data_IF_601823173392
#
_entry.id   IF_601823173392
#
_cell.length_a   1.000
_cell.length_b   1.000
_cell.length_c   1.000
_cell.angle_alpha   90.00
_cell.angle_beta   90.00
_cell.angle_gamma   90.00
#
_symmetry.space_group_name_H-M   'P 1'
#
loop_
_entity.id
_entity.type
_entity.pdbx_description
1 polymer ?
#
# COMPACT_ATOMS: atom_id res chain seq x y z
N UNK A 1 6.39 72.96 -14.49
CA UNK A 1 5.64 71.98 -14.15
C UNK A 1 5.79 70.59 -14.29
N UNK A 2 6.44 69.75 -13.07
CA UNK A 2 6.95 68.74 -13.38
C UNK A 2 6.67 66.89 -13.86
N UNK A 3 8.04 66.94 -14.51
CA UNK A 3 8.21 65.33 -15.06
C UNK A 3 8.31 64.15 -13.95
N UNK A 4 7.20 63.94 -12.99
CA UNK A 4 6.87 63.47 -11.82
C UNK A 4 5.71 62.27 -11.43
N UNK A 5 4.88 61.95 -12.97
CA UNK A 5 3.61 61.73 -12.74
C UNK A 5 2.69 60.36 -13.28
N UNK A 6 3.99 59.82 -14.25
CA UNK A 6 3.36 58.52 -15.04
C UNK A 6 4.39 57.60 -15.16
N UNK A 7 4.72 57.04 -14.02
CA UNK A 7 5.65 55.82 -14.49
C UNK A 7 5.61 55.22 -13.18
N UNK A 8 3.80 55.23 -12.13
CA UNK A 8 3.82 54.58 -10.76
C UNK A 8 3.06 53.25 -10.99
N UNK A 9 2.24 52.84 -11.93
CA UNK A 9 1.06 52.01 -11.73
C UNK A 9 1.62 50.89 -12.23
N UNK A 10 2.55 50.45 -13.19
CA UNK A 10 2.69 49.00 -13.69
C UNK A 10 3.63 47.67 -13.66
N UNK A 11 4.08 48.59 -12.06
CA UNK A 11 5.44 47.63 -11.70
C UNK A 11 4.53 46.87 -10.17
N UNK A 12 3.00 46.82 -9.72
CA UNK A 12 2.77 46.11 -8.09
C UNK A 12 1.95 44.77 -8.57
N UNK A 13 1.42 44.69 -9.83
CA UNK A 13 0.23 43.66 -10.24
C UNK A 13 0.88 42.42 -10.35
N UNK A 14 2.60 42.68 -11.63
CA UNK A 14 3.43 41.10 -11.61
C UNK A 14 4.11 40.61 -10.21
N UNK A 15 3.93 41.18 -9.35
CA UNK A 15 4.81 40.50 -8.36
C UNK A 15 4.24 40.28 -7.24
N UNK A 16 2.87 40.16 -7.43
CA UNK A 16 2.08 39.47 -6.16
C UNK A 16 1.97 38.17 -6.44
N UNK A 17 1.61 37.88 -7.77
CA UNK A 17 1.17 36.62 -8.66
C UNK A 17 2.00 35.72 -8.38
N UNK A 18 3.64 35.88 -8.65
CA UNK A 18 4.98 35.68 -8.56
C UNK A 18 5.07 35.10 -7.23
N UNK A 19 4.88 35.66 -5.80
CA UNK A 19 5.38 35.80 -4.85
C UNK A 19 4.07 34.00 -4.19
N UNK A 20 2.92 34.19 -4.90
CA UNK A 20 2.29 32.78 -4.35
C UNK A 20 2.38 31.54 -4.81
N UNK A 21 3.24 31.36 -5.55
CA UNK A 21 3.43 30.00 -6.25
C UNK A 21 4.95 29.76 -5.55
N UNK A 22 5.86 30.21 -4.46
CA UNK A 22 6.86 30.20 -3.50
C UNK A 22 6.67 29.08 -2.28
N UNK A 23 5.15 29.24 -2.03
CA UNK A 23 4.90 28.91 -0.82
C UNK A 23 3.92 27.71 -0.83
N UNK A 24 3.96 26.59 -2.03
CA UNK A 24 3.52 25.41 -1.45
C UNK A 24 4.70 24.82 -1.29
N UNK A 25 4.77 24.57 0.48
CA UNK A 25 5.84 23.15 0.74
C UNK A 25 5.68 22.16 -0.53
N UNK A 26 7.01 21.99 -0.64
CA UNK A 26 6.74 20.86 -1.10
C UNK A 26 7.04 19.83 -0.55
N UNK A 27 5.98 18.50 -0.55
CA UNK A 27 5.88 17.53 0.32
C UNK A 27 7.61 17.24 0.82
N UNK A 28 8.23 17.60 1.41
CA UNK A 28 9.93 16.56 1.72
C UNK A 28 9.06 15.89 2.41
N UNK A 29 9.59 14.90 1.97
CA UNK A 29 9.66 13.23 2.21
C UNK A 29 10.45 13.02 3.55
N UNK A 30 10.07 13.08 4.82
CA UNK A 30 10.85 13.62 6.14
C UNK A 30 11.91 12.04 5.73
N UNK A 31 12.90 11.96 6.48
CA UNK A 31 14.23 11.57 6.16
C UNK A 31 13.53 10.07 6.79
N UNK A 32 13.48 8.47 6.28
CA UNK A 32 13.15 7.65 7.41
C UNK A 32 13.33 7.90 8.86
N UNK A 33 12.34 7.65 9.44
CA UNK A 33 12.47 7.76 10.82
C UNK A 33 13.31 6.55 11.72
N UNK A 34 13.85 5.34 10.64
CA UNK A 34 14.86 4.18 10.85
C UNK A 34 15.55 3.64 9.84
N UNK A 35 16.51 3.33 9.97
CA UNK A 35 17.83 2.88 8.94
C UNK A 35 17.21 1.09 8.28
N UNK A 36 16.54 0.66 9.80
CA UNK A 36 15.95 -0.98 9.13
C UNK A 36 15.04 -0.83 8.43
N UNK A 37 15.09 -2.24 7.53
CA UNK A 37 14.16 -2.54 6.06
C UNK A 37 13.18 -2.42 6.48
N UNK A 38 11.97 -2.41 5.99
CA UNK A 38 10.56 -2.59 6.11
C UNK A 38 10.36 -4.05 5.34
N UNK A 39 9.89 -5.46 5.96
CA UNK A 39 10.01 -6.32 5.73
C UNK A 39 8.40 -6.53 4.94
N UNK A 40 8.24 -6.95 3.94
CA UNK A 40 6.98 -7.11 2.95
C UNK A 40 6.30 -8.31 3.37
N UNK A 41 5.65 -9.27 3.01
CA UNK A 41 5.42 -10.33 3.18
C UNK A 41 5.16 -10.51 1.49
N UNK A 42 5.94 -11.85 0.62
CA UNK A 42 5.07 -12.07 -0.32
C UNK A 42 4.94 -13.92 -0.50
N UNK A 43 3.55 -13.69 -0.76
CA UNK A 43 3.24 -15.40 -1.15
C UNK A 43 3.15 -16.08 -1.80
N UNK A 44 2.02 -16.79 -2.54
CA UNK A 44 2.41 -17.97 -3.82
C UNK A 44 1.63 -18.02 -4.69
N UNK A 45 0.67 -16.58 -4.77
CA UNK A 45 0.02 -16.13 -5.81
C UNK A 45 0.38 -14.49 -6.03
N UNK A 46 -0.13 -14.58 -7.40
CA UNK A 46 0.47 -13.01 -7.86
C UNK A 46 -0.06 -12.12 -7.47
N UNK A 47 -1.25 -11.14 -7.08
CA UNK A 47 -1.64 -10.52 -6.68
C UNK A 47 -1.25 -9.60 -5.47
N UNK A 48 -0.74 -10.74 -4.75
CA UNK A 48 -0.39 -10.26 -3.28
C UNK A 48 1.05 -9.39 -3.39
N UNK A 49 2.11 -10.51 -4.19
CA UNK A 49 3.47 -10.56 -4.49
C UNK A 49 3.31 -8.51 -5.23
N UNK A 50 2.38 -8.74 -6.63
CA UNK A 50 2.07 -7.59 -7.25
C UNK A 50 1.64 -5.98 -6.59
N UNK A 51 0.88 -6.15 -4.85
CA UNK A 51 0.39 -5.05 -4.14
C UNK A 51 1.33 -4.91 -3.23
N UNK A 52 2.24 -6.27 -2.69
CA UNK A 52 3.85 -5.59 -2.09
C UNK A 52 4.52 -4.86 -2.50
N UNK A 53 5.12 -4.96 -4.00
CA UNK A 53 5.81 -4.45 -5.03
C UNK A 53 5.46 -3.13 -5.14
N UNK A 54 3.70 -2.72 -5.01
CA UNK A 54 3.49 -1.31 -5.62
C UNK A 54 3.89 -0.12 -3.86
N UNK A 55 3.20 -1.45 -2.76
CA UNK A 55 3.23 -0.69 -1.71
C UNK A 55 5.42 -0.32 -0.79
N UNK A 56 6.30 -1.44 -1.66
CA UNK A 56 7.39 -1.15 -1.76
C UNK A 56 8.38 -0.29 -2.58
N UNK A 57 7.53 0.00 -3.55
CA UNK A 57 8.06 1.20 -4.75
C UNK A 57 7.50 2.57 -4.22
N UNK A 58 6.92 2.31 -3.30
CA UNK A 58 6.14 3.67 -3.01
C UNK A 58 7.04 4.33 -1.68
N UNK A 59 7.39 3.10 -0.97
CA UNK A 59 8.16 3.47 0.69
C UNK A 59 9.81 3.96 -0.19
N UNK A 60 10.09 3.11 -0.90
CA UNK A 60 11.49 3.10 -1.26
C UNK A 60 11.37 4.72 -1.83
N UNK A 61 10.47 5.11 -2.82
CA UNK A 61 10.70 6.65 -3.32
C UNK A 61 10.45 7.50 -1.73
N UNK A 62 9.90 7.37 -0.85
CA UNK A 62 10.23 7.66 -0.03
C UNK A 62 11.07 7.58 1.08
N UNK A 63 12.08 6.77 0.51
CA UNK A 63 13.41 6.51 1.01
C UNK A 63 13.77 5.79 1.86
N UNK A 64 12.96 4.94 2.33
CA UNK A 64 12.75 3.88 3.30
C UNK A 64 13.62 2.64 1.96
N UNK A 65 14.34 1.66 3.32
CA UNK A 65 14.88 0.34 2.33
C UNK A 65 13.54 -1.00 3.01
N UNK A 66 13.76 -1.58 1.34
CA UNK A 66 12.35 -2.92 1.62
C UNK A 66 12.88 -3.69 1.46
N UNK A 67 12.02 -5.04 2.34
CA UNK A 67 12.67 -6.29 2.19
C UNK A 67 11.72 -7.49 1.74
N UNK A 68 11.87 -8.17 0.96
CA UNK A 68 10.67 -9.03 0.52
C UNK A 68 10.73 -10.54 0.74
N UNK A 69 10.85 -10.97 2.18
CA UNK A 69 10.67 -12.22 2.54
C UNK A 69 9.76 -13.01 2.37
N UNK A 70 9.69 -14.29 1.79
CA UNK A 70 8.91 -15.32 1.53
C UNK A 70 8.33 -16.00 2.51
N UNK A 71 7.38 -15.97 2.89
CA UNK A 71 6.22 -16.50 3.68
C UNK A 71 5.43 -17.33 3.59
N UNK A 72 5.24 -17.95 4.44
CA UNK A 72 3.51 -19.21 4.55
C UNK A 72 2.94 -18.46 5.24
N UNK A 73 1.81 -18.51 3.94
CA UNK A 73 0.23 -17.50 4.22
C UNK A 73 -0.29 -17.23 5.45
N UNK A 74 -0.58 -18.58 6.41
CA UNK A 74 -1.58 -18.46 7.59
C UNK A 74 -0.17 -18.69 9.13
N UNK A 75 1.19 -18.56 8.63
CA UNK A 75 1.70 -18.44 10.04
C UNK A 75 2.28 -17.19 9.48
N UNK A 76 2.34 -16.62 8.37
CA UNK A 76 2.63 -14.94 8.99
C UNK A 76 1.40 -14.27 9.59
N UNK A 77 0.36 -14.89 10.03
CA UNK A 77 -0.32 -13.94 10.64
C UNK A 77 -0.37 -14.24 12.43
N UNK A 78 -0.04 -15.74 12.30
CA UNK A 78 -0.06 -16.23 14.25
C UNK A 78 1.28 -15.63 14.58
N UNK A 79 2.82 -15.85 13.31
CA UNK A 79 4.09 -15.97 14.29
C UNK A 79 4.72 -14.81 13.39
N UNK A 80 5.12 -14.56 12.02
CA UNK A 80 5.75 -13.88 11.41
C UNK A 80 5.57 -12.27 11.43
N UNK A 81 4.03 -11.64 11.76
CA UNK A 81 3.60 -10.29 11.96
C UNK A 81 3.74 -10.42 13.26
N UNK A 82 3.41 -10.99 14.51
CA UNK A 82 3.74 -11.20 15.73
C UNK A 82 4.49 -11.19 16.25
N UNK A 83 5.77 -11.35 15.73
CA UNK A 83 7.45 -11.65 16.21
C UNK A 83 7.73 -10.08 15.49
N UNK A 84 7.68 -9.62 14.84
CA UNK A 84 8.50 -8.66 14.17
C UNK A 84 9.43 -9.56 12.98
N UNK A 85 8.94 -10.76 12.94
CA UNK A 85 9.62 -11.61 11.53
C UNK A 85 9.65 -10.31 10.27
N UNK A 86 7.85 -10.39 10.49
CA UNK A 86 7.59 -9.67 8.85
C UNK A 86 7.02 -7.98 9.65
N UNK A 87 6.68 -6.95 8.82
CA UNK A 87 6.03 -6.03 9.43
C UNK A 87 5.16 -5.42 8.81
N UNK A 88 4.79 -6.21 7.30
CA UNK A 88 3.79 -5.65 6.26
C UNK A 88 2.98 -7.26 5.88
N UNK A 89 1.74 -7.63 5.72
CA UNK A 89 1.62 -8.33 4.82
C UNK A 89 0.16 -7.76 4.17
N UNK A 90 -0.06 -7.90 2.62
CA UNK A 90 -1.29 -6.90 1.95
C UNK A 90 -2.07 -7.52 1.59
N UNK A 91 -2.09 -8.74 1.46
CA UNK A 91 -3.55 -9.48 1.20
C UNK A 91 -3.88 -11.03 2.09
N UNK A 92 -4.78 -10.42 3.07
CA UNK A 92 -5.30 -11.45 4.01
C UNK A 92 -6.78 -11.72 3.63
N UNK A 93 -7.37 -12.90 3.38
CA UNK A 93 -8.75 -13.01 2.92
C UNK A 93 -9.26 -14.06 3.95
N UNK A 94 -10.73 -13.44 3.74
CA UNK A 94 -11.69 -13.56 5.15
C UNK A 94 -12.18 -15.16 5.00
N UNK A 95 -12.30 -15.45 3.96
CA UNK A 95 -12.12 -16.40 3.43
C UNK A 95 -11.52 -17.73 3.21
N UNK A 96 -10.13 -17.60 3.54
CA UNK A 96 -9.24 -18.39 3.97
C UNK A 96 -8.65 -18.22 5.18
N UNK A 97 -8.16 -17.44 5.48
CA UNK A 97 -7.40 -16.59 6.52
C UNK A 97 -8.76 -15.92 8.07
N UNK A 98 -9.30 -16.12 7.58
CA UNK A 98 -10.42 -15.94 8.57
C UNK A 98 -10.40 -15.62 10.42
N UNK A 99 -9.79 -17.40 10.61
CA UNK A 99 -9.50 -18.36 11.54
C UNK A 99 -8.08 -17.59 12.71
N UNK A 100 -7.25 -17.43 11.35
CA UNK A 100 -5.77 -17.31 11.66
C UNK A 100 -5.55 -15.74 12.13
N UNK A 101 -6.90 -14.83 11.56
CA UNK A 101 -6.73 -13.33 11.93
C UNK A 101 -7.00 -12.87 13.07
N UNK A 102 -8.32 -13.65 12.85
CA UNK A 102 -8.46 -13.34 14.44
C UNK A 102 -8.01 -13.92 15.75
N UNK A 103 -7.05 -15.03 15.38
CA UNK A 103 -6.20 -15.83 16.30
C UNK A 103 -4.97 -14.60 16.61
N UNK A 104 -4.60 -13.80 15.48
CA UNK A 104 -3.52 -12.39 15.46
C UNK A 104 -4.06 -11.01 16.18
N UNK A 105 -5.24 -10.78 15.77
CA UNK A 105 -5.74 -10.07 16.18
C UNK A 105 -5.80 -10.30 17.98
N UNK A 106 -6.41 -11.17 18.43
CA UNK A 106 -6.52 -11.73 20.09
C UNK A 106 -5.43 -11.18 20.79
N UNK A 107 -4.23 -11.57 20.29
CA UNK A 107 -2.93 -11.07 20.50
C UNK A 107 -2.31 -9.82 21.12
N UNK A 108 -2.96 -8.71 20.53
CA UNK A 108 -2.32 -7.71 20.61
C UNK A 108 -1.26 -7.25 19.65
N UNK A 109 -0.58 -7.78 18.95
CA UNK A 109 0.61 -7.81 18.47
C UNK A 109 0.37 -6.71 17.26
N UNK A 110 -0.44 -6.86 16.62
CA UNK A 110 -0.93 -6.97 14.61
C UNK A 110 -1.93 -6.08 14.95
N UNK A 111 -1.94 -4.94 13.68
CA UNK A 111 -2.51 -3.69 13.61
C UNK A 111 -3.51 -4.20 12.13
N UNK A 112 -4.58 -3.67 11.65
CA UNK A 112 -5.52 -3.99 10.31
C UNK A 112 -5.28 -2.75 9.64
N UNK A 113 -4.67 -2.45 9.15
CA UNK A 113 -4.44 -1.26 8.16
C UNK A 113 -5.93 -0.53 7.08
N UNK A 114 -6.99 -2.02 7.48
CA UNK A 114 -7.84 -1.42 6.23
C UNK A 114 -7.77 -2.56 5.34
N UNK A 115 -8.44 -2.10 4.03
CA UNK A 115 -8.94 -2.58 3.22
C UNK A 115 -8.46 -1.82 1.74
N UNK A 116 -7.93 -3.05 0.60
CA UNK A 116 -7.50 -3.08 -0.45
C UNK A 116 -8.61 -2.41 -1.54
N UNK A 117 -10.32 -3.22 -1.15
CA UNK A 117 -11.11 -3.00 -2.02
C UNK A 117 -10.95 -4.16 -3.33
N UNK A 118 -10.47 -5.48 -3.12
CA UNK A 118 -11.26 -6.02 -3.92
C UNK A 118 -12.02 -7.36 -3.14
N UNK A 119 -13.09 -7.49 -3.97
CA UNK A 119 -13.85 -8.81 -3.24
C UNK A 119 -13.27 -9.88 -3.89
N UNK A 120 -12.87 -10.84 -2.93
CA UNK A 120 -13.00 -12.44 -3.52
C UNK A 120 -13.93 -13.16 -3.55
N UNK A 121 -13.80 -14.22 -4.33
CA UNK A 121 -14.66 -15.76 -4.06
C UNK A 121 -13.46 -16.58 -4.23
N UNK A 122 -13.47 -17.02 -2.97
CA UNK A 122 -12.00 -18.15 -3.00
C UNK A 122 -13.19 -19.89 -2.86
N UNK A 123 -13.25 -20.51 -3.82
CA UNK A 123 -14.10 -21.47 -3.95
C UNK A 123 -13.66 -22.67 -4.93
N UNK A 124 -14.88 -23.79 -4.92
CA UNK A 124 -14.62 -24.81 -5.79
C UNK A 124 -14.46 -24.02 -7.45
N UNK A 125 -13.62 -24.49 -8.44
CA UNK A 125 -13.93 -24.04 -9.60
C UNK A 125 -13.82 -25.00 -10.63
N UNK A 126 -14.57 -25.45 -11.74
CA UNK A 126 -14.27 -26.34 -12.85
C UNK A 126 -14.18 -25.12 -14.05
N UNK A 127 -13.45 -25.15 -15.39
CA UNK A 127 -13.24 -24.60 -16.68
C UNK A 127 -14.78 -25.52 -17.30
N UNK A 128 -15.42 -24.48 -18.35
CA UNK A 128 -17.00 -24.56 -18.68
C UNK A 128 -16.58 -25.65 -19.49
N UNK A 129 -15.88 -25.85 -20.23
CA UNK A 129 -15.77 -27.29 -21.28
C UNK A 129 -15.69 -28.89 -20.26
N UNK A 130 -15.92 -28.69 -18.91
CA UNK A 130 -15.99 -29.93 -18.68
C UNK A 130 -16.96 -30.38 -18.29
N UNK A 131 -18.75 -29.20 -18.09
CA UNK A 131 -20.26 -29.67 -18.64
C UNK A 131 -20.34 -31.14 -19.05
N UNK A 132 -20.52 -30.42 -20.40
CA UNK A 132 -19.91 -31.41 -21.47
C UNK A 132 -19.32 -33.39 -21.35
N UNK A 133 -18.21 -33.39 -20.31
CA UNK A 133 -17.57 -34.43 -19.76
C UNK A 133 -17.57 -35.20 -18.75
N UNK A 134 -18.32 -34.34 -17.96
CA UNK A 134 -18.91 -34.76 -16.58
C UNK A 134 -20.28 -34.09 -16.39
N UNK A 135 -21.18 -34.46 -16.83
CA UNK A 135 -22.43 -34.30 -16.37
C UNK A 135 -22.81 -34.42 -15.23
N UNK A 136 -23.17 -33.22 -14.33
CA UNK A 136 -23.49 -33.08 -12.91
C UNK A 136 -22.54 -32.00 -12.33
N UNK A 137 -21.20 -31.79 -13.02
CA UNK A 137 -20.75 -30.47 -12.03
C UNK A 137 -21.98 -29.18 -12.76
N UNK A 138 -21.31 -27.86 -11.37
CA UNK A 138 -21.22 -28.12 -10.23
C UNK A 138 -22.23 -28.47 -9.38
N UNK A 139 -22.67 -30.20 -9.20
CA UNK A 139 -23.55 -30.30 -7.67
C UNK A 139 -23.15 -30.53 -7.19
#
# INVERSE_FOLDING_TARGET
MSLRSMISTASMGALTLALASALTPAAQAAAPESSDPIKIALFDWTSVNLNAKILGGILEKLGYTVEYPTADYLSSLTTGLTNGDLDVGLEFWDTTAGEAMKASDATGQTERLGKLGPKAKEEWWFPEYMKEKCPGLPN
#
